data_IF_835351291529
#
_entry.id   IF_835351291529
#
_cell.length_a   1.000
_cell.length_b   1.000
_cell.length_c   1.000
_cell.angle_alpha   90.00
_cell.angle_beta   90.00
_cell.angle_gamma   90.00
#
_symmetry.space_group_name_H-M   'P 1'
#
loop_
_entity.id
_entity.type
_entity.pdbx_description
1 polymer ?
#
# COMPACT_ATOMS: atom_id res chain seq x y z
N UNK A 1 -0.52 5.89 14.67
CA UNK A 1 0.23 5.50 13.19
C UNK A 1 -0.08 6.56 12.11
N UNK A 2 0.76 7.40 11.96
CA UNK A 2 1.01 8.77 11.47
C UNK A 2 2.32 8.34 10.32
N UNK A 3 3.44 8.13 11.05
CA UNK A 3 4.47 8.28 10.62
C UNK A 3 5.28 6.98 10.33
N UNK A 4 6.56 6.92 9.23
CA UNK A 4 7.53 6.18 9.24
C UNK A 4 7.75 5.56 10.36
N UNK A 5 8.25 6.40 11.33
CA UNK A 5 8.84 5.87 12.89
C UNK A 5 7.72 5.35 13.57
N UNK A 6 7.01 5.75 13.76
CA UNK A 6 5.95 4.93 14.38
C UNK A 6 5.43 3.44 13.80
N UNK A 7 5.58 3.27 12.58
CA UNK A 7 5.40 1.93 11.79
C UNK A 7 6.95 1.15 12.51
N UNK A 8 7.92 1.94 12.70
CA UNK A 8 9.33 1.43 13.13
C UNK A 8 8.81 0.74 14.65
N UNK A 9 8.39 1.62 15.27
CA UNK A 9 7.94 1.58 16.97
C UNK A 9 7.46 0.54 16.76
N UNK A 10 6.20 0.30 16.09
CA UNK A 10 5.35 -0.98 16.51
C UNK A 10 5.84 -2.25 16.22
N UNK A 11 6.32 -2.09 14.80
CA UNK A 11 7.15 -3.74 14.39
C UNK A 11 8.17 -4.04 15.81
N UNK A 12 8.92 -2.66 16.46
CA UNK A 12 9.50 -3.05 17.47
C UNK A 12 9.39 -4.29 19.00
N UNK A 13 7.66 -3.28 18.86
CA UNK A 13 7.35 -3.68 20.15
C UNK A 13 6.71 -5.29 19.95
N UNK A 14 6.31 -5.55 19.13
CA UNK A 14 5.79 -7.00 18.66
C UNK A 14 6.57 -7.79 17.07
N UNK A 15 7.52 -8.14 17.02
CA UNK A 15 8.55 -8.69 16.08
C UNK A 15 7.26 -9.96 15.25
N UNK A 16 6.37 -9.99 15.05
CA UNK A 16 5.72 -11.04 14.33
C UNK A 16 5.22 -10.46 13.02
N UNK A 17 5.44 -11.85 12.17
CA UNK A 17 4.73 -11.24 10.51
C UNK A 17 3.26 -10.47 10.34
N UNK A 18 2.16 -11.37 11.78
CA UNK A 18 0.96 -10.99 11.93
C UNK A 18 0.47 -9.13 12.44
N UNK A 19 1.65 -8.76 13.04
CA UNK A 19 1.98 -7.39 13.01
C UNK A 19 2.54 -6.73 12.02
N UNK A 20 1.05 -6.96 10.55
CA UNK A 20 0.79 -5.76 9.70
C UNK A 20 0.36 -4.65 9.98
N UNK A 21 0.49 -3.91 8.49
CA UNK A 21 -0.02 -2.70 8.39
C UNK A 21 -0.80 -2.57 6.90
N UNK A 22 -1.97 -1.90 6.96
CA UNK A 22 -2.71 -1.15 6.10
C UNK A 22 -2.24 -0.22 5.41
N UNK A 23 -1.36 0.09 4.28
CA UNK A 23 -0.84 1.04 3.54
C UNK A 23 -2.34 1.65 3.05
N UNK A 24 -2.64 2.80 3.69
CA UNK A 24 -3.72 3.71 3.44
C UNK A 24 -3.00 4.83 2.75
N UNK A 25 -2.80 5.00 1.18
CA UNK A 25 -2.25 6.03 0.47
C UNK A 25 -3.14 7.42 1.34
N UNK A 26 -4.35 7.43 1.14
CA UNK A 26 -5.42 8.90 1.43
C UNK A 26 -5.30 9.49 2.87
N UNK A 27 -4.60 8.41 3.61
CA UNK A 27 -4.29 8.82 5.38
C UNK A 27 -2.82 9.29 5.92
N UNK A 28 -2.13 8.68 5.15
CA UNK A 28 -0.54 9.30 4.99
C UNK A 28 -0.05 10.06 4.32
N UNK A 29 -0.61 10.30 3.07
CA UNK A 29 -0.67 10.98 2.18
C UNK A 29 -1.36 12.54 2.67
N UNK A 30 -1.76 12.96 3.45
CA UNK A 30 -2.28 13.99 3.87
C UNK A 30 -0.86 14.71 4.54
N UNK A 31 0.07 14.30 5.20
CA UNK A 31 0.87 14.89 5.65
C UNK A 31 2.51 14.59 4.26
N UNK A 32 2.81 16.05 4.32
CA UNK A 32 3.91 16.14 3.03
C UNK A 32 5.23 15.26 3.36
N UNK A 33 5.64 15.48 4.35
CA UNK A 33 6.71 14.55 4.73
C UNK A 33 6.74 13.18 4.73
N UNK A 34 5.11 12.58 4.66
CA UNK A 34 5.47 10.78 4.39
C UNK A 34 5.59 10.26 2.83
N UNK A 35 7.20 10.24 2.66
CA UNK A 35 7.18 9.15 1.53
C UNK A 35 6.21 7.47 1.45
N UNK A 36 5.47 7.99 0.84
CA UNK A 36 4.61 7.14 0.68
C UNK A 36 5.56 5.62 0.00
N UNK A 37 5.98 5.93 -1.23
CA UNK A 37 6.74 4.77 -1.76
C UNK A 37 8.16 4.11 -0.60
N UNK A 38 8.58 4.57 0.23
CA UNK A 38 9.92 4.55 1.05
C UNK A 38 9.28 3.67 2.03
N UNK A 39 7.81 4.19 2.18
CA UNK A 39 7.61 3.46 3.63
C UNK A 39 6.77 1.99 3.09
N UNK A 40 6.32 1.79 1.56
CA UNK A 40 6.24 0.24 0.93
C UNK A 40 7.11 0.18 0.62
N UNK A 41 8.26 0.21 0.80
CA UNK A 41 9.79 -0.39 0.31
C UNK A 41 10.30 -0.60 1.62
N UNK A 42 10.02 -0.03 2.38
CA UNK A 42 10.63 -0.27 4.18
C UNK A 42 9.58 -1.30 5.06
N UNK A 43 8.82 -1.24 4.38
CA UNK A 43 7.48 -2.24 5.16
C UNK A 43 6.81 -3.40 4.26
N UNK A 44 7.08 -3.31 3.16
CA UNK A 44 6.70 -4.20 2.24
C UNK A 44 6.32 -5.62 3.01
N UNK A 45 7.04 -6.35 3.23
CA UNK A 45 7.03 -7.67 3.57
C UNK A 45 6.00 -7.54 4.97
N UNK A 46 5.32 -6.85 5.84
CA UNK A 46 4.27 -6.43 6.42
C UNK A 46 3.12 -5.44 5.85
N UNK A 47 3.03 -5.04 4.81
CA UNK A 47 1.38 -4.82 4.17
C UNK A 47 0.82 -6.10 3.88
N UNK A 48 -0.21 -5.88 4.48
CA UNK A 48 -1.11 -7.14 4.16
C UNK A 48 -2.58 -6.61 3.54
N UNK A 49 -2.90 -5.41 3.39
CA UNK A 49 -3.70 -4.89 2.72
C UNK A 49 -3.36 -3.24 2.23
N UNK A 50 -4.11 -2.70 1.26
CA UNK A 50 -3.76 -1.03 0.87
C UNK A 50 -5.43 -0.47 0.81
N UNK A 51 -5.32 0.85 0.67
CA UNK A 51 -6.31 1.32 0.57
C UNK A 51 -5.73 2.32 -0.88
N UNK A 52 -6.07 2.41 -1.71
CA UNK A 52 -5.68 3.29 -2.68
C UNK A 52 -6.53 3.93 -3.21
N UNK A 53 -6.40 5.34 -2.57
CA UNK A 53 -7.04 6.36 -3.31
C UNK A 53 -6.03 7.92 -2.60
N UNK A 54 -6.42 8.79 -2.97
CA UNK A 54 -5.60 9.92 -2.82
C UNK A 54 -6.63 11.49 -1.96
N UNK A 55 -6.02 12.09 -1.60
CA UNK A 55 -6.53 13.77 -1.09
C UNK A 55 -5.39 14.70 -1.75
N UNK A 56 -6.05 15.71 -1.41
CA UNK A 56 -5.61 16.62 -2.23
C UNK A 56 -5.29 18.10 -1.44
N UNK A 57 -4.05 18.83 -0.44
CA UNK A 57 -4.07 19.65 0.04
C UNK A 57 -4.42 20.95 -0.62
N UNK A 58 -4.79 21.66 0.59
CA UNK A 58 -4.93 23.29 -0.44
C UNK A 58 -4.27 23.98 0.13
N UNK A 59 -4.64 25.40 0.08
CA UNK A 59 -3.53 26.27 0.36
C UNK A 59 -3.25 26.31 1.71
N UNK A 60 -4.13 26.56 2.96
CA UNK A 60 -3.72 25.73 4.04
C UNK A 60 -3.15 24.04 4.24
N UNK A 61 -2.06 23.94 4.40
CA UNK A 61 -1.41 22.57 4.41
C UNK A 61 -2.03 21.64 5.04
N UNK A 62 -2.96 22.24 6.62
CA UNK A 62 -3.97 20.74 7.22
C UNK A 62 -5.29 21.27 6.82
N UNK A 63 -5.43 21.73 5.76
CA UNK A 63 -7.13 21.29 5.06
C UNK A 63 -6.48 21.10 3.61
N UNK A 64 -7.66 19.63 3.55
CA UNK A 64 -7.42 18.82 2.47
C UNK A 64 -8.69 18.60 1.90
N UNK A 65 -8.94 18.02 0.70
CA UNK A 65 -10.31 17.30 0.10
C UNK A 65 -9.94 15.82 -0.50
N UNK A 66 -10.95 14.80 0.00
CA UNK A 66 -10.48 14.02 -0.98
C UNK A 66 -10.57 13.81 -2.91
N UNK A 67 -9.43 13.59 -2.95
CA UNK A 67 -9.16 13.68 -4.80
C UNK A 67 -9.75 12.45 -5.17
N UNK A 68 -10.07 12.98 -6.94
CA UNK A 68 -10.07 11.85 -7.70
C UNK A 68 -8.27 10.84 -7.46
N UNK A 69 -8.46 9.30 -7.57
CA UNK A 69 -7.65 8.77 -7.17
C UNK A 69 -5.84 8.84 -7.99
N UNK A 70 -5.97 9.46 -9.31
CA UNK A 70 -4.90 10.01 -9.94
C UNK A 70 -4.61 11.18 -10.12
N UNK A 71 -5.59 12.08 -9.33
CA UNK A 71 -5.09 13.30 -9.43
C UNK A 71 -5.06 13.44 -8.13
N UNK A 72 -4.93 13.79 -7.24
CA UNK A 72 -4.35 14.23 -5.97
C UNK A 72 -2.82 13.82 -5.64
N UNK A 73 -2.43 14.58 -4.33
CA UNK A 73 -1.40 14.61 -3.91
C UNK A 73 -0.13 13.18 -3.98
N UNK A 74 -0.99 12.09 -3.80
CA UNK A 74 -0.37 10.87 -4.04
C UNK A 74 0.15 10.31 -5.53
N UNK A 75 1.37 10.34 -5.18
CA UNK A 75 1.68 9.86 -6.88
C UNK A 75 1.46 7.86 -7.29
N UNK A 76 0.41 8.12 -7.58
CA UNK A 76 -0.20 6.69 -7.28
C UNK A 76 0.10 5.54 -7.90
N UNK A 77 1.08 5.72 -9.74
CA UNK A 77 1.28 4.92 -10.13
C UNK A 77 3.17 4.83 -9.72
N UNK A 78 3.60 5.87 -8.94
CA UNK A 78 4.98 5.12 -7.94
C UNK A 78 4.76 4.12 -7.06
N UNK A 79 3.19 4.39 -5.99
CA UNK A 79 3.06 3.66 -5.22
C UNK A 79 2.44 2.29 -5.65
N UNK A 80 1.97 2.56 -6.88
CA UNK A 80 1.00 0.54 -7.14
C UNK A 80 3.00 0.00 -8.09
N UNK A 81 3.61 1.01 -8.42
CA UNK A 81 4.74 -0.13 -8.57
C UNK A 81 5.88 -0.18 -7.32
N UNK A 82 5.59 0.38 -6.56
CA UNK A 82 6.92 -0.59 -5.43
C UNK A 82 5.82 -1.58 -5.05
N UNK A 83 4.07 -1.59 -4.72
CA UNK A 83 3.96 -2.83 -4.21
C UNK A 83 3.43 -4.09 -5.10
N UNK A 84 4.02 -3.63 -6.44
CA UNK A 84 4.04 -4.73 -7.30
C UNK A 84 5.36 -5.45 -7.11
N UNK A 85 6.57 -4.57 -7.27
CA UNK A 85 7.86 -4.56 -6.90
C UNK A 85 7.99 -5.67 -5.67
N UNK A 86 7.22 -5.26 -4.39
CA UNK A 86 7.14 -6.27 -3.29
C UNK A 86 6.45 -7.23 -3.41
N UNK A 87 5.48 -7.52 -4.21
CA UNK A 87 4.34 -8.53 -4.74
C UNK A 87 5.39 -9.70 -5.39
N UNK A 88 5.96 -9.23 -6.52
CA UNK A 88 7.39 -10.15 -7.32
C UNK A 88 8.11 -10.52 -6.63
N UNK A 89 8.58 -9.50 -5.19
CA UNK A 89 9.82 -9.80 -4.60
C UNK A 89 9.47 -11.28 -3.82
N UNK A 90 7.96 -11.49 -3.04
CA UNK A 90 7.77 -12.47 -2.30
C UNK A 90 7.68 -13.90 -2.99
N UNK A 91 6.76 -13.36 -4.11
CA UNK A 91 6.81 -14.64 -5.57
C UNK A 91 8.13 -15.19 -5.60
N UNK A 92 8.79 -14.60 -5.70
CA UNK A 92 10.36 -15.13 -5.84
C UNK A 92 10.99 -15.89 -4.88
N UNK A 93 10.35 -15.68 -3.70
CA UNK A 93 10.94 -16.11 -2.32
C UNK A 93 9.68 -17.30 -2.23
N UNK A 94 8.65 -17.81 -2.63
CA UNK A 94 7.88 -18.43 -2.69
C UNK A 94 7.03 -18.51 -1.56
N UNK A 95 6.59 -17.35 -1.08
CA UNK A 95 5.74 -17.06 -0.46
C UNK A 95 4.27 -16.33 -0.95
N UNK A 96 3.92 -17.29 -1.04
CA UNK A 96 2.34 -16.98 -1.94
C UNK A 96 0.98 -16.48 -1.08
N UNK A 97 1.14 -17.26 0.16
CA UNK A 97 0.22 -17.09 1.41
C UNK A 97 -0.10 -15.36 1.31
N UNK A 98 1.23 -14.64 1.25
CA UNK A 98 1.12 -13.04 1.58
C UNK A 98 0.43 -11.86 0.78
N UNK A 99 0.43 -12.83 -0.81
CA UNK A 99 0.07 -11.40 -1.67
C UNK A 99 -1.33 -10.78 -1.16
N UNK A 100 -1.77 -9.58 -1.11
CA UNK A 100 -2.33 -8.75 -0.84
C UNK A 100 -3.28 -8.49 -2.10
N UNK A 101 -2.97 -8.32 -3.15
CA UNK A 101 -3.44 -8.88 -4.06
C UNK A 101 -3.36 -10.20 -5.13
N UNK A 102 -4.44 -10.91 -5.12
CA UNK A 102 -4.70 -12.37 -5.86
C UNK A 102 -4.26 -11.91 -7.47
N UNK A 103 -3.65 -12.90 -7.82
CA UNK A 103 -2.72 -12.50 -9.08
C UNK A 103 -3.79 -13.54 -9.61
N UNK A 104 -4.76 -12.37 -11.00
CA UNK A 104 -6.32 -13.44 -11.25
C UNK A 104 -5.27 -14.31 -12.47
N UNK A 105 -4.96 -15.30 -12.23
CA UNK A 105 -4.99 -16.68 -12.92
C UNK A 105 -6.81 -16.84 -12.55
N UNK A 106 -7.22 -16.28 -13.28
CA UNK A 106 -9.10 -17.09 -13.40
C UNK A 106 -8.57 -17.84 -14.82
N UNK A 107 -8.63 -19.16 -14.14
CA UNK A 107 -8.75 -20.74 -14.92
C UNK A 107 -9.80 -20.29 -16.23
N UNK A 108 -8.95 -20.64 -17.04
CA UNK A 108 -9.96 -20.36 -18.51
C UNK A 108 -11.76 -20.74 -18.54
N UNK A 109 -12.54 -19.92 -18.33
CA UNK A 109 -14.27 -20.46 -18.39
C UNK A 109 -14.10 -21.58 -18.75
N UNK A 110 -14.38 -22.63 -17.93
CA UNK A 110 -14.62 -23.60 -18.43
C UNK A 110 -16.01 -23.49 -18.77
N UNK A 111 -16.53 -23.66 -20.57
CA UNK A 111 -17.29 -23.22 -20.53
C UNK A 111 -19.12 -23.27 -19.98
N UNK A 112 -19.64 -22.69 -19.88
CA UNK A 112 -21.25 -22.09 -19.76
C UNK A 112 -21.69 -22.76 -21.03
N UNK A 113 -21.99 -23.61 -21.52
CA UNK A 113 -22.87 -23.80 -22.84
C UNK A 113 -23.88 -23.15 -22.07
N UNK A 114 -24.86 -22.33 -23.72
CA UNK A 114 -25.73 -21.50 -23.55
C UNK A 114 -27.03 -22.65 -23.51
#
# INVERSE_FOLDING_TARGET
MSTIEICSGLKEVVDSINNGFTMCTGSYGVRADNDLVKMVETFGDRIHFTHLRSTCREENPKTFHEAAHLNGDVNMVAVVNAILSEELRRKRAGDLASDPVPSGSRPPDAGRSA
#
